data_IF_618996783544
#
_entry.id   IF_618996783544
#
_cell.length_a   1.000
_cell.length_b   1.000
_cell.length_c   1.000
_cell.angle_alpha   90.00
_cell.angle_beta   90.00
_cell.angle_gamma   90.00
#
_symmetry.space_group_name_H-M   'P 1'
#
loop_
_entity.id
_entity.type
_entity.pdbx_description
1 polymer ?
#
# COMPACT_ATOMS: atom_id res chain seq x y z
N UNK A 1 16.76 -11.97 -39.94
CA UNK A 1 15.65 -12.82 -39.44
C UNK A 1 16.01 -13.24 -38.09
N UNK A 2 14.70 -12.00 -37.51
CA UNK A 2 14.50 -12.31 -35.86
C UNK A 2 13.75 -13.56 -36.01
N UNK A 3 14.47 -14.58 -35.13
CA UNK A 3 13.94 -15.94 -34.98
C UNK A 3 12.85 -15.59 -34.03
N UNK A 4 11.51 -16.83 -34.34
CA UNK A 4 10.67 -16.79 -34.05
C UNK A 4 10.75 -17.23 -32.47
N UNK A 5 10.74 -16.31 -31.33
CA UNK A 5 10.95 -16.97 -30.06
C UNK A 5 10.12 -17.64 -29.27
N UNK A 6 9.95 -19.09 -29.30
CA UNK A 6 9.02 -20.23 -28.73
C UNK A 6 9.13 -19.17 -27.48
N UNK A 7 7.70 -19.02 -27.14
CA UNK A 7 6.79 -18.50 -25.65
C UNK A 7 6.70 -20.23 -25.25
N UNK A 8 7.05 -20.08 -23.99
CA UNK A 8 6.84 -20.76 -23.18
C UNK A 8 5.83 -21.79 -22.87
N UNK A 9 5.27 -22.69 -22.68
CA UNK A 9 4.34 -23.36 -22.43
C UNK A 9 3.43 -23.11 -21.55
N UNK A 10 2.05 -22.99 -21.80
CA UNK A 10 1.12 -23.08 -21.10
C UNK A 10 -0.35 -23.30 -21.02
N UNK A 11 -1.26 -23.31 -20.19
CA UNK A 11 -2.66 -23.68 -20.14
C UNK A 11 -3.30 -23.14 -21.55
N UNK A 12 -4.37 -23.40 -21.65
CA UNK A 12 -4.91 -22.86 -22.90
C UNK A 12 -6.21 -22.01 -22.25
N UNK A 13 -6.31 -20.64 -22.72
CA UNK A 13 -6.87 -19.85 -22.34
C UNK A 13 -8.14 -19.59 -21.57
N UNK A 14 -8.98 -20.54 -22.16
CA UNK A 14 -10.45 -21.31 -22.16
C UNK A 14 -10.06 -22.40 -20.70
N UNK A 15 -9.46 -22.85 -20.41
CA UNK A 15 -9.15 -23.47 -19.35
C UNK A 15 -8.71 -22.66 -17.93
N UNK A 16 -8.36 -21.96 -18.14
CA UNK A 16 -7.29 -21.18 -17.15
C UNK A 16 -8.72 -20.03 -16.22
N UNK A 17 -9.53 -19.69 -17.72
CA UNK A 17 -10.65 -18.68 -17.20
C UNK A 17 -12.12 -19.92 -16.73
N UNK A 18 -12.11 -20.93 -17.14
CA UNK A 18 -13.16 -21.41 -16.21
C UNK A 18 -12.59 -21.98 -14.91
N UNK A 19 -11.00 -22.52 -15.02
CA UNK A 19 -10.70 -22.69 -13.59
C UNK A 19 -10.81 -21.89 -12.28
N UNK A 20 -10.69 -20.12 -13.02
CA UNK A 20 -10.02 -19.16 -12.27
C UNK A 20 -12.09 -18.89 -11.61
N UNK A 21 -12.69 -18.97 -12.84
CA UNK A 21 -14.68 -18.31 -12.25
C UNK A 21 -14.82 -19.80 -11.35
N UNK A 22 -14.54 -20.85 -11.10
CA UNK A 22 -14.53 -22.00 -10.39
C UNK A 22 -13.97 -21.81 -9.27
N UNK A 23 -13.12 -21.68 -9.28
CA UNK A 23 -12.13 -21.42 -7.67
C UNK A 23 -11.93 -20.11 -7.19
N UNK A 24 -13.48 -19.04 -7.36
CA UNK A 24 -13.08 -17.96 -7.48
C UNK A 24 -12.88 -17.18 -6.12
N UNK A 25 -12.35 -18.90 -5.02
CA UNK A 25 -12.24 -17.86 -2.96
C UNK A 25 -10.53 -18.04 -3.47
N UNK A 26 -9.84 -18.97 -4.26
CA UNK A 26 -8.72 -19.48 -4.34
C UNK A 26 -7.83 -18.78 -5.31
N UNK A 27 -7.85 -17.85 -5.88
CA UNK A 27 -7.12 -17.48 -7.93
C UNK A 27 -5.37 -18.09 -7.96
N UNK A 28 -4.83 -17.72 -6.56
CA UNK A 28 -3.61 -18.38 -6.62
C UNK A 28 -3.12 -19.52 -6.72
N UNK A 29 -4.02 -20.94 -6.02
CA UNK A 29 -4.38 -22.03 -6.44
C UNK A 29 -4.54 -22.40 -8.49
N UNK A 30 -5.02 -21.58 -8.46
CA UNK A 30 -4.76 -21.60 -10.34
C UNK A 30 -3.42 -21.49 -11.08
N UNK A 31 -2.43 -20.08 -10.35
CA UNK A 31 -1.06 -19.86 -10.59
C UNK A 31 -0.15 -21.07 -10.34
N UNK A 32 -0.18 -21.73 -9.21
CA UNK A 32 0.51 -22.52 -8.82
C UNK A 32 0.42 -24.13 -9.46
N UNK A 33 -0.90 -23.98 -10.14
CA UNK A 33 -1.00 -25.57 -10.06
C UNK A 33 -0.51 -25.12 -12.05
N UNK A 34 -0.61 -24.25 -12.51
CA UNK A 34 -0.65 -24.02 -13.77
C UNK A 34 1.50 -23.98 -13.85
N UNK A 35 2.23 -23.48 -12.49
CA UNK A 35 3.42 -23.28 -12.74
C UNK A 35 4.45 -24.55 -12.52
N UNK A 36 3.67 -25.35 -11.76
CA UNK A 36 4.00 -27.21 -11.52
C UNK A 36 3.63 -27.95 -12.61
N UNK A 37 2.64 -27.57 -13.32
CA UNK A 37 2.16 -28.49 -14.60
C UNK A 37 3.01 -27.62 -16.37
N UNK A 38 3.83 -26.74 -15.49
CA UNK A 38 4.05 -26.06 -16.67
C UNK A 38 5.92 -25.00 -16.88
N UNK A 39 6.61 -25.58 -15.88
CA UNK A 39 7.20 -24.96 -15.46
C UNK A 39 7.62 -23.67 -14.59
N UNK A 40 9.09 -22.90 -14.45
CA UNK A 40 9.20 -22.20 -13.81
C UNK A 40 9.23 -20.62 -14.71
N UNK A 41 8.47 -20.41 -16.04
CA UNK A 41 8.11 -19.55 -16.76
C UNK A 41 6.28 -20.10 -17.46
N UNK A 42 5.60 -19.65 -17.21
CA UNK A 42 4.13 -20.44 -17.75
C UNK A 42 3.57 -19.43 -18.62
N UNK A 43 3.39 -19.81 -19.53
CA UNK A 43 2.67 -18.53 -20.78
C UNK A 43 0.89 -18.69 -20.41
N UNK A 44 0.13 -18.09 -20.05
CA UNK A 44 -1.25 -17.48 -20.48
C UNK A 44 -2.13 -16.79 -21.21
N UNK A 45 -3.07 -16.89 -21.98
CA UNK A 45 -3.41 -16.06 -22.42
C UNK A 45 -4.91 -15.28 -21.85
N UNK A 46 -5.05 -14.06 -21.11
CA UNK A 46 -6.11 -13.43 -20.32
C UNK A 46 -6.76 -12.39 -20.85
N UNK A 47 -8.07 -12.14 -20.94
CA UNK A 47 -8.41 -11.04 -21.72
C UNK A 47 -7.63 -10.71 -22.92
N UNK A 48 -7.15 -11.32 -23.78
CA UNK A 48 -6.46 -10.96 -25.14
C UNK A 48 -5.21 -10.79 -24.89
N UNK A 49 -4.62 -10.31 -23.35
CA UNK A 49 -3.19 -10.21 -22.92
C UNK A 49 -2.31 -11.71 -23.04
N UNK A 50 -1.11 -11.02 -23.12
CA UNK A 50 -0.41 -12.36 -23.02
C UNK A 50 0.57 -12.36 -21.43
N UNK A 51 0.13 -13.24 -20.01
CA UNK A 51 0.39 -12.98 -19.15
C UNK A 51 1.48 -14.00 -18.80
N UNK A 52 2.51 -13.95 -18.40
CA UNK A 52 3.82 -14.82 -17.83
C UNK A 52 3.68 -15.33 -16.16
N UNK A 53 3.35 -16.18 -15.93
CA UNK A 53 3.54 -16.58 -14.42
C UNK A 53 5.59 -16.94 -14.22
N UNK A 54 6.11 -15.98 -13.65
CA UNK A 54 7.60 -16.56 -13.08
C UNK A 54 7.28 -16.95 -11.66
N UNK A 55 7.68 -18.68 -11.53
CA UNK A 55 7.49 -18.94 -10.16
C UNK A 55 9.31 -19.48 -9.58
N UNK A 56 9.96 -19.05 -11.05
CA UNK A 56 11.84 -19.30 -10.27
C UNK A 56 12.28 -18.08 -9.61
N UNK A 57 12.43 -17.96 -8.27
CA UNK A 57 13.35 -16.81 -7.31
C UNK A 57 14.04 -16.37 -8.42
N UNK A 58 15.38 -17.13 -9.09
CA UNK A 58 16.38 -16.17 -9.79
C UNK A 58 16.10 -15.65 -10.96
N UNK A 59 14.84 -15.95 -11.79
CA UNK A 59 14.35 -15.24 -12.54
C UNK A 59 13.33 -13.87 -11.87
N UNK A 60 12.73 -14.10 -10.71
CA UNK A 60 11.67 -12.99 -10.37
C UNK A 60 13.34 -11.99 -9.81
N UNK A 61 13.98 -12.23 -9.52
CA UNK A 61 15.38 -11.34 -8.95
C UNK A 61 16.03 -10.94 -10.32
N UNK A 62 16.18 -11.37 -11.58
CA UNK A 62 16.50 -10.95 -12.57
C UNK A 62 15.30 -9.90 -13.15
N UNK A 63 14.23 -9.83 -12.99
CA UNK A 63 12.80 -9.02 -13.60
C UNK A 63 13.12 -8.23 -13.36
N UNK A 64 13.00 -8.39 -11.36
CA UNK A 64 12.98 -6.80 -10.74
C UNK A 64 14.24 -5.80 -10.14
N UNK A 65 15.55 -7.02 -10.47
CA UNK A 65 16.65 -5.66 -10.02
C UNK A 65 17.35 -5.57 -11.18
N UNK A 66 18.45 -7.17 -11.95
CA UNK A 66 18.93 -6.78 -13.60
C UNK A 66 18.31 -5.93 -14.17
N UNK A 67 16.92 -6.44 -14.21
CA UNK A 67 16.24 -5.44 -15.68
C UNK A 67 15.26 -4.79 -15.52
N UNK A 68 15.29 -4.12 -14.10
CA UNK A 68 13.69 -3.54 -13.51
C UNK A 68 13.39 -2.61 -14.36
N UNK A 69 14.66 -1.62 -15.09
CA UNK A 69 14.46 -0.50 -16.19
C UNK A 69 13.74 -1.21 -17.65
N UNK A 70 13.99 -2.78 -17.74
CA UNK A 70 13.15 -3.18 -19.35
C UNK A 70 11.89 -3.07 -19.04
N UNK A 71 11.41 -3.30 -17.50
CA UNK A 71 9.64 -3.45 -17.16
C UNK A 71 9.20 -2.39 -16.45
N UNK A 72 7.70 -2.55 -16.98
CA UNK A 72 7.08 -1.21 -16.21
C UNK A 72 5.70 -2.20 -15.45
N UNK A 73 5.10 -1.59 -14.92
CA UNK A 73 3.71 -2.06 -13.70
C UNK A 73 2.81 -2.02 -15.19
N UNK A 74 1.79 -2.85 -14.98
CA UNK A 74 0.88 -3.84 -15.32
C UNK A 74 -0.23 -2.46 -15.45
N UNK A 75 -1.14 -3.14 -16.31
CA UNK A 75 -2.45 -2.77 -16.57
C UNK A 75 -2.83 -2.13 -15.51
N UNK A 76 -3.10 -2.99 -14.49
CA UNK A 76 -4.18 -3.18 -13.27
C UNK A 76 -3.98 -2.24 -11.92
N UNK A 77 -2.36 -1.79 -12.07
CA UNK A 77 -1.83 -1.16 -11.53
C UNK A 77 -2.08 0.31 -11.67
N UNK A 78 -1.81 0.32 -13.41
CA UNK A 78 -2.07 1.62 -13.63
C UNK A 78 -3.47 2.34 -13.92
N UNK A 79 -4.60 1.36 -13.60
CA UNK A 79 -5.97 1.36 -13.26
C UNK A 79 -6.72 2.23 -11.48
N UNK A 80 -5.03 2.06 -11.11
CA UNK A 80 -5.42 2.94 -10.05
C UNK A 80 -5.07 4.31 -10.00
N UNK A 81 -4.98 4.48 -10.87
CA UNK A 81 -4.50 6.06 -11.37
C UNK A 81 -5.39 7.23 -10.75
N UNK A 82 -6.88 7.06 -11.34
CA UNK A 82 -7.31 7.88 -10.73
C UNK A 82 -8.02 8.14 -9.21
N UNK A 83 -7.60 7.20 -8.76
CA UNK A 83 -7.19 7.46 -7.32
C UNK A 83 -5.73 7.74 -6.96
N UNK A 84 -4.98 7.34 -7.21
CA UNK A 84 -3.44 7.99 -6.88
C UNK A 84 -2.65 8.82 -7.72
N UNK A 85 -3.38 9.39 -8.57
CA UNK A 85 -2.54 9.81 -9.54
C UNK A 85 -1.46 9.19 -9.83
N UNK A 86 -0.28 10.33 -10.37
CA UNK A 86 0.81 9.19 -10.51
C UNK A 86 1.76 9.76 -9.39
N UNK A 87 1.82 8.82 -8.20
CA UNK A 87 2.66 8.90 -7.29
C UNK A 87 3.16 7.76 -7.46
N UNK A 88 3.89 7.55 -6.37
CA UNK A 88 5.21 6.57 -6.17
C UNK A 88 4.63 4.87 -7.03
N UNK A 89 3.51 4.67 -6.71
CA UNK A 89 2.63 3.24 -6.78
C UNK A 89 2.17 2.93 -8.63
N UNK A 90 2.05 4.14 -8.97
CA UNK A 90 1.73 4.16 -10.52
C UNK A 90 2.92 4.92 -11.66
N UNK A 91 3.58 5.59 -11.10
CA UNK A 91 4.50 6.29 -11.73
C UNK A 91 5.42 5.29 -12.41
N UNK A 92 5.98 5.82 -13.34
CA UNK A 92 7.14 5.37 -14.27
C UNK A 92 8.48 5.46 -14.59
N UNK A 93 9.20 4.83 -15.03
CA UNK A 93 10.80 5.51 -15.73
C UNK A 93 11.21 6.78 -14.83
N UNK A 94 11.63 7.54 -15.14
CA UNK A 94 12.82 8.65 -14.37
C UNK A 94 11.84 9.68 -13.71
N UNK A 95 10.55 9.72 -13.58
CA UNK A 95 9.32 10.70 -12.67
C UNK A 95 9.41 9.54 -11.71
N UNK A 96 9.59 8.03 -11.83
CA UNK A 96 9.24 7.03 -10.67
C UNK A 96 10.36 7.10 -9.59
N UNK A 97 12.06 7.49 -10.43
CA UNK A 97 13.06 7.45 -9.46
C UNK A 97 13.32 8.81 -8.82
N UNK A 98 12.94 9.88 -9.54
CA UNK A 98 12.79 11.36 -9.04
C UNK A 98 11.64 11.25 -8.21
N UNK A 99 10.66 10.95 -7.50
CA UNK A 99 9.41 10.68 -6.83
C UNK A 99 10.21 9.91 -5.50
N UNK A 100 10.48 8.68 -5.52
CA UNK A 100 11.53 7.64 -5.11
C UNK A 100 12.54 8.54 -4.31
N UNK A 101 13.44 9.25 -5.04
CA UNK A 101 14.85 10.10 -4.56
C UNK A 101 13.80 11.09 -3.38
N UNK A 102 13.17 11.65 -3.63
CA UNK A 102 12.38 12.88 -2.99
C UNK A 102 11.56 11.83 -1.41
N UNK A 103 11.03 11.30 -1.67
CA UNK A 103 10.37 10.23 -0.82
C UNK A 103 11.18 9.18 0.22
N UNK A 104 12.51 9.08 -0.25
CA UNK A 104 13.72 8.00 0.66
C UNK A 104 14.15 8.56 1.77
N UNK A 105 14.12 10.11 2.06
CA UNK A 105 14.92 10.51 3.58
C UNK A 105 13.72 10.41 4.35
N UNK A 106 12.77 10.65 4.41
CA UNK A 106 11.59 10.47 5.55
C UNK A 106 10.98 8.61 5.86
N UNK A 107 12.02 7.89 5.24
CA UNK A 107 12.18 6.75 5.92
C UNK A 107 13.46 6.35 6.15
N UNK A 108 14.31 7.62 6.46
CA UNK A 108 15.54 6.99 6.90
C UNK A 108 15.41 6.15 8.84
N UNK A 109 16.22 5.75 9.10
CA UNK A 109 15.99 4.89 10.65
C UNK A 109 16.12 5.80 11.53
N UNK A 110 16.06 6.59 11.50
CA UNK A 110 16.17 7.58 12.61
C UNK A 110 14.68 8.39 12.86
N UNK A 111 13.72 8.18 11.45
CA UNK A 111 12.62 8.85 11.42
C UNK A 111 11.72 7.74 11.87
N UNK A 112 11.68 6.40 11.33
CA UNK A 112 10.79 5.03 11.37
C UNK A 112 11.65 4.80 13.05
N UNK A 113 12.33 5.35 14.05
CA UNK A 113 12.48 5.05 15.38
C UNK A 113 11.55 6.20 15.77
N UNK A 114 11.43 7.28 15.40
CA UNK A 114 10.24 8.05 16.05
C UNK A 114 8.86 8.20 15.53
N UNK A 115 8.66 7.72 14.36
CA UNK A 115 7.04 6.89 14.18
C UNK A 115 6.69 5.62 15.29
N UNK A 116 7.81 5.04 15.65
CA UNK A 116 7.54 3.64 16.66
C UNK A 116 6.51 4.36 18.02
N UNK A 117 7.07 5.60 18.47
CA UNK A 117 6.58 6.32 19.64
C UNK A 117 4.81 6.22 19.39
N UNK A 118 4.84 6.80 18.42
CA UNK A 118 3.56 7.43 17.64
C UNK A 118 3.02 5.51 17.38
N UNK A 119 3.22 4.94 17.30
CA UNK A 119 2.80 3.34 17.05
C UNK A 119 2.21 2.42 18.40
N UNK A 120 3.24 2.62 18.98
CA UNK A 120 3.00 1.99 20.34
C UNK A 120 1.82 2.87 20.88
N UNK A 121 1.86 4.15 21.27
CA UNK A 121 1.03 5.06 21.91
C UNK A 121 -0.32 4.90 21.50
N UNK A 122 -0.69 4.37 19.75
CA UNK A 122 -1.70 4.21 19.60
C UNK A 122 -2.50 2.97 19.88
N UNK A 123 -0.70 1.77 19.78
CA UNK A 123 -1.27 0.28 19.97
C UNK A 123 -1.84 0.55 21.71
N UNK A 124 -1.57 1.06 22.26
CA UNK A 124 -1.85 1.04 24.30
C UNK A 124 -3.47 1.88 24.06
N UNK A 125 -3.60 3.00 23.24
CA UNK A 125 -4.66 4.07 23.07
C UNK A 125 -5.80 2.80 22.69
N UNK A 126 -5.82 1.88 21.88
CA UNK A 126 -6.56 0.73 21.13
C UNK A 126 -6.78 -0.14 22.36
N UNK A 127 -5.90 -0.84 22.63
CA UNK A 127 -5.85 -1.74 23.77
C UNK A 127 -6.81 -1.21 24.97
N UNK A 128 -6.45 -0.25 25.32
CA UNK A 128 -7.53 0.25 26.79
C UNK A 128 -8.82 0.41 26.34
N UNK A 129 -9.12 0.06 24.98
CA UNK A 129 -10.55 -0.16 24.74
C UNK A 129 -11.19 -1.37 24.86
N UNK A 130 -10.40 -2.45 24.82
CA UNK A 130 -11.07 -3.74 24.66
C UNK A 130 -11.39 -4.09 26.57
N UNK A 131 -12.31 -4.89 26.75
CA UNK A 131 -12.79 -5.14 28.15
C UNK A 131 -12.94 -6.99 27.82
N UNK A 132 -12.39 -6.93 29.38
CA UNK A 132 -12.60 -8.60 29.33
C UNK A 132 -14.10 -8.95 29.14
N UNK A 133 -13.79 -10.05 27.99
CA UNK A 133 -15.42 -10.80 27.66
C UNK A 133 -16.30 -10.32 26.95
N UNK A 134 -14.95 -9.45 26.26
CA UNK A 134 -15.80 -8.64 24.89
C UNK A 134 -15.40 -9.57 23.79
N UNK A 135 -16.66 -9.19 22.91
CA UNK A 135 -15.84 -10.06 21.39
C UNK A 135 -16.05 -8.55 20.52
N UNK A 136 -14.64 -8.66 19.74
CA UNK A 136 -14.57 -7.55 19.03
C UNK A 136 -14.40 -8.23 17.48
N UNK A 137 -14.23 -7.48 16.31
CA UNK A 137 -14.21 -7.52 15.05
C UNK A 137 -12.14 -7.28 14.72
N UNK A 138 -11.80 -8.22 14.87
CA UNK A 138 -10.23 -8.37 14.77
C UNK A 138 -9.85 -6.90 13.32
N UNK A 139 -10.70 -6.85 12.29
CA UNK A 139 -10.20 -6.54 11.19
C UNK A 139 -10.35 -5.22 11.53
N UNK A 140 -11.54 -4.29 11.86
CA UNK A 140 -11.98 -3.35 12.23
C UNK A 140 -11.12 -3.16 13.07
N UNK A 141 -11.16 -3.59 14.20
CA UNK A 141 -9.90 -2.90 15.29
C UNK A 141 -8.51 -2.69 14.78
N UNK A 142 -8.01 -3.57 13.60
CA UNK A 142 -6.63 -3.80 13.08
C UNK A 142 -6.57 -2.03 11.76
N UNK A 143 -7.24 -2.32 10.87
CA UNK A 143 -8.24 -1.08 10.25
C UNK A 143 -7.93 0.24 10.88
N UNK A 144 -9.02 0.39 12.04
CA UNK A 144 -8.41 1.68 12.75
C UNK A 144 -7.46 2.03 13.48
N UNK A 145 -6.48 0.55 14.18
CA UNK A 145 -4.91 1.49 14.76
C UNK A 145 -4.69 1.57 13.35
N UNK A 146 -4.05 0.92 12.35
CA UNK A 146 -3.13 1.24 11.31
C UNK A 146 -4.05 2.34 10.76
N UNK A 147 -5.06 3.12 10.70
CA UNK A 147 -5.45 4.24 10.25
C UNK A 147 -4.75 5.60 11.08
N UNK A 148 -5.07 5.31 12.61
CA UNK A 148 -4.69 6.13 13.60
C UNK A 148 -2.71 6.47 13.51
N UNK A 149 -2.57 5.47 13.04
CA UNK A 149 -1.00 5.44 12.96
C UNK A 149 -0.66 5.92 11.75
N UNK A 150 -1.30 5.78 10.80
CA UNK A 150 -1.07 6.64 9.26
C UNK A 150 -1.39 8.19 9.77
N UNK A 151 -1.72 8.52 10.57
CA UNK A 151 -2.70 9.54 10.63
C UNK A 151 -1.82 10.43 11.32
N UNK A 152 -0.86 10.23 12.41
CA UNK A 152 -0.09 10.25 12.90
C UNK A 152 1.10 10.95 12.30
N UNK A 153 2.06 9.74 12.10
CA UNK A 153 3.29 9.52 11.42
C UNK A 153 2.68 10.14 9.86
N UNK A 154 2.24 10.15 9.17
CA UNK A 154 2.12 10.84 7.90
C UNK A 154 1.36 12.13 8.24
N UNK A 155 0.83 12.52 9.20
CA UNK A 155 0.15 14.32 9.06
C UNK A 155 0.43 14.87 10.65
N UNK A 156 1.18 13.99 11.85
CA UNK A 156 1.23 14.78 13.16
C UNK A 156 -0.08 15.08 13.41
N UNK A 157 -1.03 14.05 13.21
CA UNK A 157 -2.61 14.87 13.40
C UNK A 157 -3.32 13.23 13.80
N UNK A 158 -4.27 13.92 14.81
CA UNK A 158 -5.39 12.77 15.10
C UNK A 158 -6.26 13.01 14.06
N UNK A 159 -6.93 11.86 13.20
CA UNK A 159 -7.26 12.08 11.91
C UNK A 159 -8.84 11.53 12.19
N UNK A 160 -9.20 11.03 13.72
CA UNK A 160 -9.96 10.45 14.78
C UNK A 160 -11.18 11.48 14.05
N UNK A 161 -11.44 12.22 13.42
CA UNK A 161 -12.57 12.97 13.76
C UNK A 161 -13.14 12.94 12.15
N UNK A 162 -12.15 13.18 11.32
CA UNK A 162 -12.56 12.58 9.36
C UNK A 162 -11.99 11.10 9.17
N UNK A 163 -11.46 10.96 10.23
CA UNK A 163 -11.14 9.41 9.99
C UNK A 163 -11.81 7.99 9.39
N UNK A 164 -13.29 8.31 10.22
CA UNK A 164 -14.46 7.30 9.62
C UNK A 164 -14.97 7.92 8.39
N UNK A 165 -14.93 8.62 8.43
CA UNK A 165 -15.32 9.27 6.93
C UNK A 165 -14.09 8.85 5.83
N UNK A 166 -13.07 9.29 5.82
CA UNK A 166 -11.82 9.14 4.92
C UNK A 166 -11.58 7.50 5.06
N UNK A 167 -12.09 6.88 5.99
CA UNK A 167 -11.46 5.04 6.05
C UNK A 167 -13.07 4.53 5.38
N UNK A 168 -14.08 4.93 5.21
CA UNK A 168 -15.14 4.61 4.34
C UNK A 168 -15.19 4.93 3.36
N UNK A 169 -14.81 5.78 2.76
CA UNK A 169 -14.24 6.30 1.23
C UNK A 169 -13.35 5.05 0.52
N UNK A 170 -12.37 5.66 1.57
CA UNK A 170 -11.25 4.92 1.09
C UNK A 170 -11.54 2.65 0.82
N UNK A 171 -12.76 2.40 1.70
CA UNK A 171 -12.91 0.95 1.69
C UNK A 171 -13.24 1.11 0.23
N UNK A 172 -14.75 1.78 0.33
CA UNK A 172 -15.56 2.04 -1.06
C UNK A 172 -14.91 2.18 -2.10
N UNK A 173 -13.33 2.66 -2.37
CA UNK A 173 -12.93 3.16 -3.16
C UNK A 173 -12.24 1.72 -3.58
N UNK A 174 -11.52 0.81 -2.65
CA UNK A 174 -10.59 -0.33 -2.89
C UNK A 174 -11.96 -1.08 -3.43
N UNK A 175 -13.01 -1.39 -2.79
CA UNK A 175 -14.07 -2.24 -3.58
C UNK A 175 -14.65 -1.98 -4.59
N UNK A 176 -14.51 -0.77 -4.89
CA UNK A 176 -15.09 -0.48 -6.40
C UNK A 176 -14.01 -0.23 -7.45
N UNK A 177 -12.90 -0.17 -7.48
CA UNK A 177 -11.75 -0.27 -8.36
C UNK A 177 -11.22 -1.64 -8.54
N UNK A 178 -11.44 -3.02 -7.82
CA UNK A 178 -11.44 -4.23 -8.26
C UNK A 178 -12.59 -4.64 -8.93
N UNK A 179 -13.49 -4.13 -9.21
CA UNK A 179 -14.79 -4.49 -9.99
C UNK A 179 -14.55 -3.95 -11.53
N UNK A 180 -14.35 -2.49 -11.26
CA UNK A 180 -13.97 -1.38 -12.61
C UNK A 180 -12.65 -1.61 -13.12
N UNK A 181 -11.46 -2.20 -12.68
CA UNK A 181 -10.14 -2.60 -13.12
C UNK A 181 -10.19 -3.99 -14.50
N UNK A 182 -11.41 -4.45 -14.25
CA UNK A 182 -12.14 -5.38 -15.19
C UNK A 182 -12.05 -4.95 -16.52
N UNK A 183 -12.69 -3.64 -16.22
CA UNK A 183 -13.26 -2.80 -17.59
C UNK A 183 -12.38 -2.38 -18.34
N UNK A 184 -11.17 -2.16 -17.82
CA UNK A 184 -9.47 -1.58 -18.70
C UNK A 184 -9.82 -0.80 -19.33
N UNK A 185 -10.83 0.53 -19.01
CA UNK A 185 -11.08 1.91 -20.08
C UNK A 185 -11.20 2.72 -18.97
N UNK A 186 -10.58 3.66 -19.10
CA UNK A 186 -10.96 4.81 -17.98
C UNK A 186 -12.48 5.56 -18.53
N UNK A 187 -12.64 5.60 -20.04
CA UNK A 187 -13.77 6.65 -20.49
C UNK A 187 -15.17 5.94 -20.36
N UNK A 188 -15.07 4.77 -20.39
CA UNK A 188 -16.07 3.68 -19.92
C UNK A 188 -16.33 4.00 -18.65
N UNK A 189 -15.34 4.24 -17.22
CA UNK A 189 -15.54 4.14 -15.93
C UNK A 189 -16.11 5.48 -15.83
N UNK A 190 -16.12 6.36 -16.15
CA UNK A 190 -16.01 7.64 -16.61
C UNK A 190 -18.14 7.97 -16.59
N UNK A 191 -18.08 7.29 -17.29
CA UNK A 191 -19.33 7.65 -17.77
C UNK A 191 -20.53 6.53 -17.17
N UNK A 192 -20.06 5.35 -16.63
CA UNK A 192 -20.93 4.42 -15.88
C UNK A 192 -21.38 4.99 -14.59
N UNK A 193 -22.60 5.00 -13.95
CA UNK A 193 -22.59 5.31 -12.30
C UNK A 193 -22.18 5.42 -11.42
N UNK A 194 -21.82 3.81 -11.13
CA UNK A 194 -21.11 3.10 -10.03
C UNK A 194 -19.59 3.96 -10.30
N UNK A 195 -18.97 4.45 -11.83
CA UNK A 195 -18.08 4.75 -11.88
C UNK A 195 -17.61 6.37 -11.19
N UNK A 196 -18.88 6.89 -11.67
CA UNK A 196 -19.18 8.13 -11.29
C UNK A 196 -19.25 8.83 -9.87
N UNK A 197 -20.08 8.17 -9.13
CA UNK A 197 -20.05 7.58 -7.84
C UNK A 197 -18.40 7.38 -7.16
N UNK A 198 -17.67 6.79 -8.07
CA UNK A 198 -16.33 6.27 -7.40
C UNK A 198 -15.41 7.26 -7.30
N UNK A 199 -15.92 8.85 -8.92
CA UNK A 199 -14.26 9.26 -9.14
C UNK A 199 -15.14 10.50 -8.18
N UNK A 200 -16.32 10.65 -7.80
CA UNK A 200 -16.89 11.47 -6.55
C UNK A 200 -16.28 11.41 -5.34
N UNK A 201 -16.44 10.36 -5.30
CA UNK A 201 -15.63 10.39 -3.66
C UNK A 201 -14.15 10.09 -3.59
N UNK A 202 -13.40 10.30 -4.80
CA UNK A 202 -12.28 10.67 -4.95
C UNK A 202 -11.48 12.10 -4.61
N UNK A 203 -12.81 12.51 -5.28
CA UNK A 203 -12.77 14.36 -5.32
C UNK A 203 -12.85 14.41 -3.52
N UNK A 204 -14.10 13.89 -2.99
CA UNK A 204 -14.64 14.44 -1.33
C UNK A 204 -12.70 14.04 -0.76
N UNK A 205 -12.09 12.80 -0.71
CA UNK A 205 -10.86 12.44 -0.34
C UNK A 205 -9.87 13.54 -0.99
N UNK A 206 -9.65 13.68 -1.82
CA UNK A 206 -8.59 14.92 -2.25
C UNK A 206 -8.85 16.45 -2.05
N UNK A 207 -10.25 16.47 -1.61
CA UNK A 207 -10.34 18.09 -0.99
C UNK A 207 -9.97 17.73 0.76
N UNK A 208 -9.90 16.27 1.20
CA UNK A 208 -9.30 16.32 2.62
C UNK A 208 -7.80 16.74 2.85
N UNK A 209 -7.18 15.75 1.84
CA UNK A 209 -5.25 15.89 1.64
C UNK A 209 -4.81 17.21 1.68
N UNK A 210 -5.80 17.62 0.60
CA UNK A 210 -5.17 19.45 -0.14
C UNK A 210 -5.48 20.44 1.42
N UNK A 211 -6.68 20.35 2.41
CA UNK A 211 -6.72 20.87 3.47
C UNK A 211 -5.14 20.56 4.46
N UNK A 212 -5.01 19.35 4.69
CA UNK A 212 -4.21 18.92 5.25
C UNK A 212 -2.93 19.47 4.43
N UNK A 213 -2.84 19.28 3.53
CA UNK A 213 -1.16 20.36 2.57
C UNK A 213 -1.85 21.93 2.79
N UNK A 214 -2.61 22.25 3.53
CA UNK A 214 -2.86 23.61 3.01
C UNK A 214 -2.41 24.06 4.80
N UNK A 215 -2.81 23.23 5.64
CA UNK A 215 -2.58 23.60 7.04
C UNK A 215 -0.92 23.51 6.95
N UNK A 216 -0.26 22.64 6.96
CA UNK A 216 1.09 22.32 7.33
C UNK A 216 2.00 23.79 6.76
N UNK A 217 1.83 23.59 5.51
CA UNK A 217 1.97 24.65 4.78
C UNK A 217 1.67 26.59 5.43
N UNK A 218 0.55 26.84 5.68
CA UNK A 218 0.31 27.85 6.83
C UNK A 218 1.22 27.83 8.41
N UNK A 219 0.84 26.72 9.04
CA UNK A 219 1.60 26.66 10.31
C UNK A 219 2.89 26.48 9.70
N UNK A 220 3.98 26.13 8.78
CA UNK A 220 5.00 26.35 8.88
C UNK A 220 5.41 28.28 8.24
N UNK A 221 4.44 28.60 7.44
CA UNK A 221 4.55 30.20 7.48
C UNK A 221 4.64 30.57 8.50
N UNK A 222 3.63 30.24 9.53
CA UNK A 222 3.59 30.52 11.28
C UNK A 222 4.72 30.39 12.20
N UNK A 223 5.81 29.62 11.40
CA UNK A 223 7.14 29.11 12.28
C UNK A 223 6.58 28.23 13.32
N UNK A 224 5.73 27.22 12.73
CA UNK A 224 5.60 25.80 13.45
C UNK A 224 5.95 25.16 12.76
N UNK A 225 6.84 23.93 13.17
CA UNK A 225 7.21 22.49 12.83
C UNK A 225 6.79 21.51 12.94
N UNK A 226 6.41 20.78 12.16
CA UNK A 226 6.06 19.39 12.06
C UNK A 226 6.66 18.35 12.05
N UNK A 227 7.20 17.35 12.72
CA UNK A 227 8.06 15.83 12.32
C UNK A 227 7.38 14.90 11.75
N UNK A 228 6.68 15.18 10.35
CA UNK A 228 5.95 14.16 9.97
C UNK A 228 6.15 13.70 8.70
N UNK A 229 5.78 12.85 8.01
CA UNK A 229 6.22 12.47 6.69
C UNK A 229 6.19 13.73 5.66
N UNK A 230 4.51 14.56 5.84
CA UNK A 230 4.52 15.49 4.90
C UNK A 230 5.28 16.78 4.51
N UNK A 231 5.52 16.88 6.03
CA UNK A 231 6.54 18.09 6.23
C UNK A 231 7.96 18.03 5.68
N UNK A 232 8.05 16.86 5.30
CA UNK A 232 9.59 15.76 4.73
C UNK A 232 9.16 16.22 3.44
N UNK A 233 8.38 15.77 3.07
CA UNK A 233 7.73 15.93 1.26
C UNK A 233 7.72 17.09 0.74
N UNK A 234 7.09 17.93 1.99
CA UNK A 234 6.88 19.53 1.53
C UNK A 234 8.41 20.41 1.55
N UNK A 235 9.17 19.65 2.00
CA UNK A 235 10.82 20.14 2.24
C UNK A 235 11.34 19.44 1.42
N UNK A 236 11.07 18.51 0.63
CA UNK A 236 12.37 17.81 -0.25
C UNK A 236 12.75 18.44 -1.43
N UNK A 237 14.01 18.64 -1.74
CA UNK A 237 14.26 19.26 -2.93
C UNK A 237 15.39 18.09 -3.81
N UNK A 238 14.85 18.10 -5.07
CA UNK A 238 15.54 17.76 -6.31
C UNK A 238 16.22 17.80 -7.03
N UNK A 239 17.77 17.96 -6.56
CA UNK A 239 18.63 18.99 -7.73
C UNK A 239 19.32 18.60 -9.24
N UNK A 240 18.96 17.04 -9.21
CA UNK A 240 19.27 16.14 -10.00
C UNK A 240 18.24 16.26 -11.55
N UNK A 241 16.45 16.37 -10.94
CA UNK A 241 15.46 16.55 -11.62
C UNK A 241 14.94 17.71 -11.91
N UNK A 242 15.84 19.01 -10.93
CA UNK A 242 15.71 19.90 -11.02
C UNK A 242 14.92 20.96 -12.34
N UNK A 243 15.50 20.53 -13.26
CA UNK A 243 15.40 21.23 -14.61
C UNK A 243 14.61 20.72 -15.62
N UNK A 244 13.65 19.42 -15.40
CA UNK A 244 13.08 18.97 -16.11
C UNK A 244 11.69 19.09 -15.15
N UNK A 245 12.00 19.13 -13.92
CA UNK A 245 10.55 18.60 -13.04
C UNK A 245 10.03 19.48 -12.09
N UNK A 246 11.10 20.51 -11.80
CA UNK A 246 11.28 21.69 -10.68
C UNK A 246 11.96 21.20 -9.69
N UNK A 247 12.81 22.02 -9.12
CA UNK A 247 12.96 21.55 -7.69
C UNK A 247 12.93 21.03 -6.26
N UNK A 248 11.12 20.90 -6.21
CA UNK A 248 10.30 20.57 -4.96
C UNK A 248 9.03 19.80 -5.82
N UNK A 249 7.91 19.18 -4.91
CA UNK A 249 6.95 18.53 -5.35
C UNK A 249 5.98 19.68 -5.75
N UNK A 250 5.43 19.43 -6.71
CA UNK A 250 3.73 20.02 -7.05
C UNK A 250 2.69 19.73 -6.04
N UNK A 251 1.78 20.59 -5.75
CA UNK A 251 0.75 20.16 -4.73
C UNK A 251 0.39 18.88 -5.31
N UNK A 252 -0.09 18.42 -6.54
CA UNK A 252 -0.26 17.35 -7.16
C UNK A 252 0.45 16.12 -6.74
N UNK A 253 1.50 16.19 -7.19
CA UNK A 253 2.62 15.43 -6.44
C UNK A 253 2.48 15.38 -5.00
N UNK A 254 2.39 15.97 -4.35
CA UNK A 254 2.23 15.75 -3.01
C UNK A 254 1.22 14.91 -2.55
N UNK A 255 -0.56 15.92 -3.34
CA UNK A 255 -1.57 14.82 -3.02
C UNK A 255 -0.88 13.37 -3.77
N UNK A 256 -0.62 13.04 -4.47
CA UNK A 256 -0.34 11.83 -5.14
C UNK A 256 0.54 10.96 -4.51
N UNK A 257 1.39 11.54 -3.92
CA UNK A 257 2.27 10.40 -2.89
C UNK A 257 1.16 10.33 -1.11
N UNK A 258 0.80 11.33 -0.90
CA UNK A 258 0.16 11.20 0.35
C UNK A 258 -1.17 9.99 0.22
N UNK A 259 -1.63 10.02 -1.20
CA UNK A 259 -2.70 9.10 -1.24
C UNK A 259 -1.82 7.81 -1.44
N UNK A 260 -0.54 7.52 -2.09
CA UNK A 260 -0.20 6.63 -2.17
C UNK A 260 0.24 6.03 -0.55
N UNK A 261 0.88 6.69 0.02
CA UNK A 261 1.30 6.02 1.35
C UNK A 261 0.29 5.65 2.07
N UNK A 262 -0.70 6.64 2.67
CA UNK A 262 -2.35 6.31 2.99
C UNK A 262 -2.27 4.89 2.80
N UNK A 263 -2.79 5.20 1.36
CA UNK A 263 -3.41 3.63 1.14
C UNK A 263 -2.42 2.32 1.10
N UNK A 264 -1.03 2.40 1.13
CA UNK A 264 -0.04 1.68 1.20
C UNK A 264 0.38 0.93 2.88
N UNK A 265 -0.02 1.71 3.31
CA UNK A 265 0.43 1.95 4.98
C UNK A 265 -0.53 1.29 5.77
N UNK A 266 -2.09 1.84 5.28
CA UNK A 266 -3.10 1.34 6.33
C UNK A 266 -3.74 0.10 6.26
N UNK A 267 -4.21 -0.37 4.99
CA UNK A 267 -4.89 -1.46 4.45
C UNK A 267 -4.01 -3.22 4.52
N UNK A 268 -2.46 -2.84 3.82
CA UNK A 268 -1.57 -4.01 3.88
C UNK A 268 -1.26 -4.22 5.30
N UNK A 269 -1.17 -3.17 6.31
CA UNK A 269 -0.72 -3.52 7.95
C UNK A 269 -1.75 -3.97 8.16
N UNK A 270 -3.36 -3.34 7.69
CA UNK A 270 -4.57 -4.00 8.60
C UNK A 270 -4.65 -5.37 8.54
N UNK A 271 -4.67 -5.90 7.21
CA UNK A 271 -4.63 -6.86 6.81
C UNK A 271 -3.63 -7.76 7.28
N UNK A 272 -2.36 -7.80 7.60
CA UNK A 272 -1.48 -8.34 7.71
C UNK A 272 -1.39 -9.04 9.59
N UNK A 273 -2.02 -7.62 10.27
CA UNK A 273 -2.22 -7.90 11.47
C UNK A 273 -3.26 -8.80 12.12
N UNK A 274 -4.59 -8.59 10.97
CA UNK A 274 -5.72 -9.34 10.93
C UNK A 274 -5.33 -11.05 11.30
N UNK A 275 -4.55 -11.19 9.61
CA UNK A 275 -3.93 -12.58 9.73
C UNK A 275 -2.82 -13.10 11.05
N UNK A 276 -2.37 -12.08 10.96
CA UNK A 276 -1.28 -12.33 12.71
C UNK A 276 -2.54 -13.28 13.62
N UNK A 277 -3.29 -11.94 14.03
CA UNK A 277 -4.15 -12.57 15.34
C UNK A 277 -5.05 -13.82 14.82
N UNK A 278 -5.88 -13.92 13.91
CA UNK A 278 -6.58 -15.31 13.15
C UNK A 278 -5.33 -16.39 13.55
N UNK A 279 -3.64 -16.58 12.58
CA UNK A 279 -3.44 -17.86 13.16
C UNK A 279 -2.52 -17.72 14.32
N UNK A 280 -2.59 -16.29 15.47
CA UNK A 280 -2.32 -17.14 16.63
C UNK A 280 -3.19 -17.86 17.38
N UNK A 281 -4.69 -17.19 16.87
CA UNK A 281 -5.77 -17.76 17.55
C UNK A 281 -5.86 -19.25 17.14
N UNK A 282 -5.47 -19.78 16.27
CA UNK A 282 -5.71 -21.23 15.52
C UNK A 282 -4.56 -22.11 16.16
N UNK A 283 -3.33 -21.29 16.43
CA UNK A 283 -2.19 -21.74 16.62
C UNK A 283 -1.60 -21.05 18.12
N UNK A 284 -2.49 -21.65 19.47
CA UNK A 284 -1.55 -21.72 20.51
C UNK A 284 -0.44 -21.63 21.46
N UNK A 285 0.25 -22.92 20.86
CA UNK A 285 1.70 -23.12 20.95
C UNK A 285 2.68 -21.75 20.33
N UNK A 286 2.23 -21.14 19.55
CA UNK A 286 3.30 -20.51 19.00
C UNK A 286 2.26 -19.30 19.61
N UNK A 287 1.12 -18.76 19.82
CA UNK A 287 1.26 -18.09 20.92
C UNK A 287 1.55 -17.71 21.95
N UNK A 288 1.88 -18.47 22.52
CA UNK A 288 2.46 -18.98 23.76
C UNK A 288 4.12 -18.58 23.72
N UNK A 289 4.23 -19.20 22.93
CA UNK A 289 5.98 -18.83 22.35
C UNK A 289 6.34 -17.17 21.53
N UNK A 290 5.51 -16.83 21.21
CA UNK A 290 5.90 -15.17 21.15
C UNK A 290 5.33 -14.31 22.25
N UNK A 291 4.36 -14.94 23.40
CA UNK A 291 4.39 -14.55 24.46
C UNK A 291 5.71 -14.04 25.47
N UNK A 292 6.08 -15.83 25.57
CA UNK A 292 7.53 -15.60 26.26
C UNK A 292 8.85 -14.96 25.74
N UNK A 293 8.43 -15.35 24.24
CA UNK A 293 9.62 -14.16 24.02
C UNK A 293 9.72 -12.54 24.04
N UNK A 294 8.53 -12.07 23.84
CA UNK A 294 8.23 -10.36 23.89
C UNK A 294 8.47 -10.38 25.66
N UNK A 295 7.69 -11.75 26.69
CA UNK A 295 8.43 -10.89 27.68
C UNK A 295 10.25 -11.07 28.08
N UNK A 296 10.48 -11.72 27.21
CA UNK A 296 12.11 -12.23 28.01
C UNK A 296 12.65 -10.49 27.06
N UNK A 297 12.02 -9.97 25.79
CA UNK A 297 12.83 -9.13 25.01
C UNK A 297 12.84 -7.57 26.44
N UNK A 298 11.00 -7.53 26.74
CA UNK A 298 10.91 -6.36 27.17
C UNK A 298 11.39 -6.29 28.95
N UNK A 299 11.71 -7.24 29.49
CA UNK A 299 12.41 -7.18 30.60
C UNK A 299 13.55 -7.05 30.34
N UNK A 300 14.10 -7.58 29.23
CA UNK A 300 15.83 -6.95 28.63
C UNK A 300 16.01 -5.89 28.69
N UNK A 301 15.33 -4.81 28.34
CA UNK A 301 15.35 -3.57 28.02
C UNK A 301 15.14 -2.96 29.23
N UNK A 302 13.59 -3.56 30.14
CA UNK A 302 14.09 -2.70 31.32
C UNK A 302 15.28 -2.62 32.16
N UNK A 303 16.15 -4.04 32.14
CA UNK A 303 17.05 -4.07 33.07
C UNK A 303 17.84 -3.28 32.61
N UNK A 304 18.07 -3.13 30.91
CA UNK A 304 19.20 -2.13 30.39
C UNK A 304 18.61 -0.49 30.75
N UNK A 305 17.88 -0.08 31.69
CA UNK A 305 17.68 1.38 31.64
C UNK A 305 16.72 1.71 30.71
N UNK A 306 16.08 1.73 29.63
CA UNK A 306 15.25 1.77 28.53
C UNK A 306 13.82 1.64 28.99
N UNK A 307 13.34 2.76 29.01
CA UNK A 307 12.09 3.17 29.58
C UNK A 307 11.10 3.21 28.59
N UNK A 308 11.50 3.61 27.35
CA UNK A 308 10.28 3.51 26.57
C UNK A 308 10.75 2.88 25.16
N UNK A 309 10.32 1.96 24.79
CA UNK A 309 10.35 1.39 23.20
C UNK A 309 9.59 2.09 22.41
#
# INVERSE_FOLDING_TARGET
QLGRVRRPEGPGSVGVVLTLLSQREQPNTVFEAAARAHGPVTHVRMAGEHVYIVSDPALVTEVFLTRAREVMKGRGLQAARPLLGNGLLTSEGEFHMRQRRLAQPAFHRERIAAYAEDMVTEAERRGDRWVDGAEVDMVDEMTSLTFAIVGRTLFGTDLTGDAAAFGDILEELIAGFGSLSAIGNERVVRVLPKGRRLLSRVTDLDAVVQRIIDEHRDDRARGVEHDDLLSWLIDARDQEGAATYGERMTDEQLRDEVMTFVLAGHETTAMALSWTWWLLSCNPLEAERLHDELEEVLRSYQAAGVHHI
#
